data_IF_637597547922
#
_entry.id   IF_637597547922
#
_cell.length_a   1.000
_cell.length_b   1.000
_cell.length_c   1.000
_cell.angle_alpha   90.00
_cell.angle_beta   90.00
_cell.angle_gamma   90.00
#
_symmetry.space_group_name_H-M   'P 1'
#
loop_
_entity.id
_entity.type
_entity.pdbx_description
1 polymer ?
#
# COMPACT_ATOMS: atom_id res chain seq x y z
N UNK A 1 -10.16 -1.49 7.07
CA UNK A 1 -9.65 -0.57 8.32
C UNK A 1 -8.07 -0.19 8.99
N UNK A 2 -7.22 -0.92 7.85
CA UNK A 2 -5.57 -1.05 8.58
C UNK A 2 -4.65 -0.37 7.80
N UNK A 3 -5.50 -0.53 6.42
CA UNK A 3 -4.68 0.66 5.52
C UNK A 3 -5.28 1.09 4.60
N UNK A 4 -4.69 1.80 3.50
CA UNK A 4 -5.20 1.94 2.08
C UNK A 4 -3.98 1.57 1.45
N UNK A 5 -4.80 1.44 -0.70
CA UNK A 5 -4.01 0.64 -1.42
C UNK A 5 -3.90 1.18 -2.36
N UNK A 6 -2.71 1.11 -3.06
CA UNK A 6 -2.44 1.85 -4.22
C UNK A 6 -1.55 1.61 -5.40
N UNK A 7 -1.32 2.12 -6.51
CA UNK A 7 -0.31 2.05 -7.64
C UNK A 7 -0.63 1.22 -8.30
N UNK A 8 -1.32 -0.06 -8.29
CA UNK A 8 -1.62 -0.76 -9.50
C UNK A 8 -2.23 -0.94 -10.29
N UNK A 9 -3.71 -0.16 -10.10
CA UNK A 9 -5.15 0.00 -11.00
C UNK A 9 -4.56 1.43 -11.64
N UNK A 10 -5.31 1.28 -13.11
CA UNK A 10 -6.28 2.45 -14.11
C UNK A 10 -7.37 2.50 -12.94
N UNK A 11 -7.86 3.91 -13.72
CA UNK A 11 -9.30 3.64 -13.19
C UNK A 11 -10.61 3.07 -13.18
N UNK A 12 -10.33 2.53 -14.30
CA UNK A 12 -11.27 1.66 -14.91
C UNK A 12 -10.97 0.15 -14.36
N UNK A 13 -9.97 -0.06 -13.06
CA UNK A 13 -9.87 -1.36 -12.57
C UNK A 13 -8.85 -2.34 -13.13
N UNK A 14 -8.13 -1.82 -14.48
CA UNK A 14 -7.35 -2.86 -15.36
C UNK A 14 -5.89 -2.49 -14.83
N UNK A 15 -5.21 -3.64 -14.58
CA UNK A 15 -3.37 -3.51 -14.00
C UNK A 15 -2.84 -2.78 -14.58
N UNK A 16 -2.36 -2.17 -14.15
CA UNK A 16 -1.01 -1.54 -15.11
C UNK A 16 0.38 -2.26 -15.38
N UNK A 17 0.95 -1.80 -16.12
CA UNK A 17 2.15 -2.70 -16.60
C UNK A 17 2.97 -1.96 -15.68
N UNK A 18 4.09 -2.95 -14.67
CA UNK A 18 5.25 -2.95 -14.11
C UNK A 18 6.25 -3.26 -14.58
N UNK A 19 7.49 -2.56 -13.94
CA UNK A 19 9.11 -3.21 -13.99
C UNK A 19 8.96 -4.96 -13.16
N UNK A 20 9.80 -4.93 -13.24
CA UNK A 20 10.31 -6.31 -12.70
C UNK A 20 9.93 -6.09 -11.42
N UNK A 21 10.04 -7.40 -10.63
CA UNK A 21 9.91 -7.26 -9.14
C UNK A 21 10.88 -6.96 -8.11
N UNK A 22 10.53 -6.61 -7.49
CA UNK A 22 12.39 -6.11 -6.05
C UNK A 22 12.04 -7.38 -5.42
N UNK A 23 13.09 -7.47 -4.44
CA UNK A 23 13.41 -8.11 -3.68
C UNK A 23 12.93 -7.58 -2.51
N UNK A 24 12.16 -8.29 -1.13
CA UNK A 24 11.47 -7.87 0.30
C UNK A 24 12.74 -7.49 1.06
N UNK A 25 12.83 -5.92 1.47
CA UNK A 25 13.75 -5.33 2.27
C UNK A 25 13.24 -5.59 3.44
N UNK A 26 12.02 -6.08 4.08
CA UNK A 26 11.18 -5.61 5.70
C UNK A 26 12.32 -6.02 6.79
N UNK A 27 13.28 -6.93 6.47
CA UNK A 27 14.48 -6.79 7.25
C UNK A 27 14.93 -5.76 8.05
N UNK A 28 14.80 -4.99 7.86
CA UNK A 28 15.90 -3.28 7.57
C UNK A 28 15.12 -2.68 8.91
N UNK A 29 14.70 -2.94 9.82
CA UNK A 29 14.26 -2.43 11.07
C UNK A 29 12.82 -1.33 11.20
N UNK A 30 12.65 -1.12 9.89
CA UNK A 30 11.17 -0.20 10.06
C UNK A 30 10.16 -1.20 10.17
N UNK A 31 9.05 -0.23 10.84
CA UNK A 31 7.68 -0.77 11.35
C UNK A 31 6.46 0.06 10.66
N UNK A 32 5.66 -0.68 10.25
CA UNK A 32 4.45 -0.83 10.12
C UNK A 32 3.24 -0.08 10.90
N UNK A 33 3.78 1.30 11.28
CA UNK A 33 3.00 1.68 12.52
C UNK A 33 2.06 3.35 11.25
N UNK A 34 1.41 3.76 12.28
CA UNK A 34 0.30 4.37 11.16
C UNK A 34 0.93 5.82 10.59
N UNK A 35 0.28 5.42 9.17
CA UNK A 35 1.28 6.55 8.50
C UNK A 35 2.52 6.35 8.08
N UNK A 36 2.94 4.76 8.02
CA UNK A 36 3.87 4.40 7.16
C UNK A 36 3.69 3.55 6.14
N UNK A 37 4.56 3.91 5.21
CA UNK A 37 4.27 3.16 3.80
C UNK A 37 5.10 2.31 3.05
N UNK A 38 4.43 0.94 2.99
CA UNK A 38 4.90 -0.24 2.32
C UNK A 38 4.64 -0.71 1.20
N UNK A 39 5.57 -2.00 0.87
CA UNK A 39 5.36 -2.21 -0.67
C UNK A 39 4.02 -3.35 0.00
N UNK A 40 2.89 -3.34 -1.01
CA UNK A 40 2.04 -4.59 -1.59
C UNK A 40 2.79 -5.19 -2.36
N UNK A 41 2.39 -6.98 -1.88
CA UNK A 41 2.90 -7.95 -2.41
C UNK A 41 1.93 -8.98 -2.55
N UNK A 42 2.06 -10.04 -2.93
CA UNK A 42 1.21 -11.24 -3.22
C UNK A 42 2.07 -12.27 -1.88
N UNK A 43 1.29 -13.12 -1.79
CA UNK A 43 2.45 -14.40 -0.68
C UNK A 43 3.72 -14.72 -1.14
N UNK A 44 4.03 -14.35 -2.27
CA UNK A 44 5.36 -14.58 -2.65
C UNK A 44 6.45 -13.43 -1.63
N UNK A 45 7.34 -13.75 -1.37
CA UNK A 45 7.89 -12.76 -0.71
C UNK A 45 8.76 -11.40 -1.42
N UNK A 46 9.10 -12.21 -2.87
CA UNK A 46 10.05 -10.87 -3.49
C UNK A 46 9.12 -10.71 -4.85
N UNK A 47 8.01 -10.34 -4.63
CA UNK A 47 6.31 -10.11 -6.13
C UNK A 47 6.40 -8.52 -5.74
N UNK A 48 6.60 -7.74 -4.71
CA UNK A 48 6.14 -6.68 -4.99
C UNK A 48 6.91 -5.93 -6.28
N UNK A 49 6.46 -4.77 -6.52
CA UNK A 49 6.18 -4.21 -8.01
C UNK A 49 5.70 -2.64 -7.88
N UNK A 50 4.71 -2.39 -8.41
CA UNK A 50 4.19 -0.80 -8.01
C UNK A 50 3.15 -0.93 -7.23
N UNK A 51 2.35 -1.48 -6.23
CA UNK A 51 1.48 -1.22 -5.48
C UNK A 51 2.05 -1.48 -4.16
N UNK A 52 1.63 -0.32 -3.18
CA UNK A 52 2.12 0.19 -1.84
C UNK A 52 1.27 0.49 -1.31
N UNK A 53 1.41 0.63 -0.13
CA UNK A 53 0.25 0.49 1.05
C UNK A 53 0.60 1.68 2.29
N UNK A 54 -0.55 2.39 2.61
CA UNK A 54 -0.48 3.05 3.60
C UNK A 54 -0.97 2.78 4.93
N UNK A 55 -0.31 2.37 5.73
CA UNK A 55 -0.66 1.98 7.42
C UNK A 55 -1.56 3.26 7.80
N UNK A 56 -3.30 2.58 8.22
CA UNK A 56 -3.87 3.48 8.66
C UNK A 56 -4.30 3.50 10.52
N UNK A 57 -3.25 2.51 10.61
CA UNK A 57 -3.10 1.96 12.67
C UNK A 57 -1.96 1.53 12.27
N UNK A 58 -1.28 0.91 13.89
CA UNK A 58 -0.34 0.24 13.95
C UNK A 58 -0.84 -1.26 13.84
N UNK A 59 -0.29 -1.58 12.48
CA UNK A 59 0.14 -2.89 12.11
C UNK A 59 1.13 -3.56 12.82
N UNK A 60 1.44 -4.18 13.50
CA UNK A 60 2.22 -4.57 13.86
C UNK A 60 2.77 -6.39 13.39
N UNK A 61 1.60 -6.66 12.90
CA UNK A 61 1.62 -8.04 12.66
C UNK A 61 1.99 -7.89 10.92
N UNK A 62 2.52 -6.78 10.39
CA UNK A 62 2.85 -6.73 9.17
C UNK A 62 4.49 -6.79 8.97
N UNK A 63 4.84 -6.30 10.44
CA UNK A 63 6.33 -5.95 10.36
C UNK A 63 7.21 -7.55 10.54
N UNK A 64 8.56 -7.20 10.26
CA UNK A 64 9.10 -8.84 9.90
C UNK A 64 9.27 -9.63 11.02
N UNK A 65 9.14 -10.80 11.28
CA UNK A 65 9.10 -11.27 10.14
C UNK A 65 7.31 -11.95 9.95
N UNK A 66 6.66 -11.35 10.49
CA UNK A 66 5.66 -11.44 10.31
C UNK A 66 4.98 -12.63 10.56
N UNK A 67 3.76 -12.69 9.54
CA UNK A 67 2.95 -14.59 9.78
C UNK A 67 3.79 -15.31 8.35
N UNK A 68 4.80 -14.72 7.43
CA UNK A 68 5.11 -15.88 6.35
C UNK A 68 6.61 -15.90 6.46
N UNK A 69 7.09 -15.48 7.34
CA UNK A 69 8.49 -15.27 8.00
C UNK A 69 9.46 -13.87 7.26
N UNK A 70 8.50 -13.40 6.91
CA UNK A 70 9.19 -12.21 5.75
C UNK A 70 8.69 -10.23 5.93
N UNK A 71 7.18 -10.78 6.57
CA UNK A 71 6.74 -9.00 6.84
C UNK A 71 6.98 -8.38 5.64
N UNK A 72 6.33 -7.24 5.97
CA UNK A 72 5.95 -6.18 4.75
C UNK A 72 7.35 -5.07 4.93
N UNK A 73 7.64 -4.86 3.74
CA UNK A 73 8.78 -4.23 3.48
C UNK A 73 8.32 -2.51 3.70
N UNK A 74 8.63 -1.68 5.03
CA UNK A 74 7.98 -0.29 4.81
C UNK A 74 9.90 0.38 4.30
N UNK A 75 8.93 1.58 3.71
CA UNK A 75 10.27 2.24 2.88
C UNK A 75 9.91 4.15 3.13
N UNK A 76 9.21 4.28 3.36
CA UNK A 76 8.88 5.66 4.18
C UNK A 76 7.53 5.48 4.85
N UNK A 77 6.94 7.09 4.82
CA UNK A 77 6.06 7.92 6.04
C UNK A 77 5.10 9.32 5.18
N UNK A 78 4.52 9.19 5.78
CA UNK A 78 3.43 10.53 5.65
C UNK A 78 3.71 11.42 6.05
N UNK A 79 4.12 12.50 5.39
CA UNK A 79 5.43 13.69 6.03
C UNK A 79 4.21 14.98 6.15
N UNK A 80 3.45 15.31 4.99
CA UNK A 80 1.55 16.00 5.31
C UNK A 80 0.83 15.17 4.65
N UNK A 81 -0.45 15.93 5.06
CA UNK A 81 -1.60 15.45 4.40
C UNK A 81 -2.11 13.81 4.91
N UNK A 82 -1.90 13.61 6.27
CA UNK A 82 -2.67 12.93 7.25
C UNK A 82 -4.37 12.80 7.03
N UNK A 83 -4.64 13.97 7.64
CA UNK A 83 -6.02 14.76 7.15
C UNK A 83 -6.33 14.21 6.00
N UNK A 84 -5.75 13.84 4.87
CA UNK A 84 -6.46 13.28 3.30
C UNK A 84 -6.35 11.63 3.49
N UNK A 85 -4.87 11.24 3.98
CA UNK A 85 -4.66 9.76 4.57
C UNK A 85 -6.11 9.19 5.06
N UNK A 86 -6.54 9.70 6.23
CA UNK A 86 -7.82 9.32 7.20
C UNK A 86 -8.71 9.71 6.54
N UNK A 87 -9.08 10.90 5.46
CA UNK A 87 -10.71 10.74 4.43
C UNK A 87 -10.87 9.93 3.73
N UNK A 88 -9.88 9.09 2.67
CA UNK A 88 -9.47 8.16 1.80
C UNK A 88 -10.34 6.68 2.66
N UNK A 89 -9.53 6.69 4.29
CA UNK A 89 -9.52 5.24 4.52
C UNK A 89 -11.06 4.91 4.92
N UNK A 90 -12.02 6.25 5.27
CA UNK A 90 -13.25 6.38 5.71
C UNK A 90 -14.32 6.67 4.57
N UNK A 91 -13.59 6.32 2.88
CA UNK A 91 -14.94 6.05 2.04
C UNK A 91 -15.04 5.02 2.04
N UNK A 92 -16.95 4.81 1.11
CA UNK A 92 -17.40 3.77 0.91
C UNK A 92 -17.15 2.79 0.00
N UNK A 93 -16.71 1.79 0.70
CA UNK A 93 -16.07 0.73 -0.63
C UNK A 93 -17.59 0.08 -1.23
N UNK A 94 -16.78 -0.60 -2.61
CA UNK A 94 -17.53 -2.19 -3.03
C UNK A 94 -16.67 -2.58 -3.55
N UNK A 95 -17.47 -3.90 -3.93
CA UNK A 95 -16.69 -4.70 -5.04
C UNK A 95 -16.72 -4.63 -6.61
N UNK A 96 -15.82 -4.42 -7.02
CA UNK A 96 -15.86 -4.28 -8.45
C UNK A 96 -14.81 -4.49 -8.98
N UNK A 97 -14.93 -5.28 -10.67
CA UNK A 97 -13.91 -6.02 -11.10
C UNK A 97 -13.10 -7.02 -10.37
N UNK A 98 -14.12 -7.87 -9.62
CA UNK A 98 -13.44 -8.87 -8.84
C UNK A 98 -12.24 -8.62 -7.68
N UNK A 99 -12.64 -7.17 -7.60
CA UNK A 99 -12.18 -6.21 -6.10
C UNK A 99 -12.91 -6.17 -5.33
N UNK A 100 -12.49 -6.33 -3.70
CA UNK A 100 -13.22 -5.97 -2.15
C UNK A 100 -12.28 -4.47 -2.29
N UNK A 101 -13.55 -3.72 -1.06
CA UNK A 101 -12.51 -2.69 -1.02
C UNK A 101 -12.44 -1.88 -1.29
N UNK A 102 -12.94 -1.76 -2.88
CA UNK A 102 -12.71 -0.32 -3.89
C UNK A 102 -13.49 0.96 -3.74
N UNK A 103 -12.59 1.87 -3.54
CA UNK A 103 -13.57 3.09 -3.08
C UNK A 103 -14.85 3.00 -4.20
N UNK A 104 -15.92 3.48 -3.71
CA UNK A 104 -16.88 3.80 -4.49
C UNK A 104 -17.17 4.78 -5.62
N UNK A 105 -16.11 5.77 -5.52
CA UNK A 105 -15.66 6.92 -5.67
C UNK A 105 -14.22 6.70 -6.08
N UNK A 106 -14.09 7.17 -7.74
CA UNK A 106 -12.70 7.23 -7.78
C UNK A 106 -11.25 7.59 -7.16
N UNK A 107 -10.74 7.80 -6.46
CA UNK A 107 -9.85 8.45 -5.76
C UNK A 107 -8.47 8.18 -6.56
N UNK A 108 -7.87 9.00 -7.13
CA UNK A 108 -7.02 9.47 -8.00
C UNK A 108 -5.61 9.73 -7.69
N UNK A 109 -4.35 8.90 -7.83
CA UNK A 109 -2.98 9.88 -7.77
C UNK A 109 -2.77 10.78 -9.20
N UNK A 110 -2.85 11.96 -8.92
CA UNK A 110 -3.04 12.74 -10.62
C UNK A 110 -1.67 12.65 -10.57
N UNK A 111 -0.58 13.03 -9.57
CA UNK A 111 1.23 13.03 -9.93
C UNK A 111 1.86 12.35 -9.25
N UNK A 112 3.17 11.44 -8.97
CA UNK A 112 3.82 11.42 -8.26
C UNK A 112 5.49 11.81 -8.70
N UNK A 113 6.17 12.15 -7.99
CA UNK A 113 7.63 12.82 -8.51
C UNK A 113 8.63 12.60 -7.52
N UNK A 114 9.66 12.21 -7.87
CA UNK A 114 10.98 12.70 -6.38
C UNK A 114 10.71 13.99 -6.24
N UNK A 115 10.81 14.45 -4.91
CA UNK A 115 11.59 15.77 -4.83
C UNK A 115 13.06 15.64 -4.39
N UNK A 116 13.37 17.33 -5.04
CA UNK A 116 15.03 16.93 -4.16
C UNK A 116 15.60 17.66 -3.51
#
# INVERSE_FOLDING_TARGET
>A
NFMIQGGGMTEDMHQKTTKATIENEAKNGLKNVKYSVAMARTMAPHSASSQFFINTNDNQFLDFPGQDGWGYCVFGEVVAGQDIVDKIEKVETINLGGHADVPGETVIINKASLSE
#
